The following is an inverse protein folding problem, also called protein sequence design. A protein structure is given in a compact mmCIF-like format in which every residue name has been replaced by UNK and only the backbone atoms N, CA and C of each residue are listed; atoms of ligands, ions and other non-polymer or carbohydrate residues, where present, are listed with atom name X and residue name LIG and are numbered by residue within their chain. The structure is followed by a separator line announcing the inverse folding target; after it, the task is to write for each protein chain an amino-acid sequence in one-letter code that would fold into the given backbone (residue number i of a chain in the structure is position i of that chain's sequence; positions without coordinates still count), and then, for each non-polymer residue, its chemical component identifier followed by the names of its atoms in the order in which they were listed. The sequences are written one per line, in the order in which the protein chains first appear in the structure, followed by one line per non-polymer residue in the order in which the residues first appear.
data_IF_732247569350
#
_entry.id   IF_732247569350
#
_cell.length_a   1.000
_cell.length_b   1.000
_cell.length_c   1.000
_cell.angle_alpha   90.00
_cell.angle_beta   90.00
_cell.angle_gamma   90.00
#
_symmetry.space_group_name_H-M   'P 1'
#
loop_
_entity.id
_entity.type
_entity.pdbx_description
1 polymer ?
#
# COMPACT_ATOMS: atom_id res chain seq x y z
N UNK A 1 -2.69 12.22 10.50
CA UNK A 1 -1.93 13.85 10.09
C UNK A 1 -1.19 14.74 11.19
N UNK A 2 -1.77 14.97 12.32
CA UNK A 2 -0.87 16.11 13.01
C UNK A 2 0.55 15.39 13.85
N UNK A 3 0.02 14.12 14.07
CA UNK A 3 1.72 13.37 14.93
C UNK A 3 2.57 12.88 13.79
N UNK A 4 2.12 12.62 12.74
CA UNK A 4 2.71 12.60 11.60
C UNK A 4 3.63 14.00 11.14
N UNK A 5 3.03 14.83 10.87
CA UNK A 5 3.76 15.82 10.91
C UNK A 5 4.47 16.46 11.85
N UNK A 6 4.28 16.21 13.02
CA UNK A 6 4.60 15.98 14.08
C UNK A 6 6.30 15.82 14.36
N UNK A 7 6.05 14.02 14.16
CA UNK A 7 7.16 12.94 13.72
C UNK A 7 8.30 13.71 13.04
N UNK A 8 7.87 14.00 11.72
CA UNK A 8 8.52 14.48 10.43
C UNK A 8 9.10 16.26 10.71
N UNK A 9 8.79 16.94 11.87
CA UNK A 9 9.26 17.97 12.29
C UNK A 9 10.04 17.77 13.42
N UNK A 10 10.33 16.75 13.84
CA UNK A 10 10.92 16.20 15.01
C UNK A 10 12.51 14.93 15.07
N UNK A 11 12.20 14.36 13.40
CA UNK A 11 13.49 13.94 13.31
C UNK A 11 14.32 14.72 12.48
N UNK A 12 13.76 16.44 12.38
CA UNK A 12 14.78 17.29 11.50
C UNK A 12 15.83 18.00 12.68
N UNK A 13 15.41 17.96 13.95
CA UNK A 13 16.15 18.34 14.96
C UNK A 13 17.47 17.48 15.47
N UNK A 14 17.35 15.99 15.39
CA UNK A 14 18.90 15.61 15.56
C UNK A 14 19.13 14.50 13.77
N UNK A 15 20.62 14.31 13.98
CA UNK A 15 21.06 13.46 13.00
C UNK A 15 20.36 12.14 12.62
N UNK A 16 19.33 12.60 11.39
CA UNK A 16 18.46 11.72 10.67
C UNK A 16 18.96 10.46 10.48
N UNK A 17 19.00 9.55 11.62
CA UNK A 17 19.86 8.33 11.03
C UNK A 17 19.07 7.56 9.50
N UNK A 18 17.87 8.02 9.46
CA UNK A 18 17.77 7.54 8.10
C UNK A 18 18.04 8.28 7.24
N UNK A 19 18.16 9.31 7.06
CA UNK A 19 18.57 10.27 6.05
C UNK A 19 20.36 10.00 6.00
N UNK A 20 21.15 9.32 6.74
CA UNK A 20 22.66 8.89 7.52
C UNK A 20 22.69 7.64 5.91
N UNK A 21 21.59 6.97 6.94
CA UNK A 21 21.72 5.40 5.80
C UNK A 21 21.45 5.88 4.14
N UNK A 22 20.47 6.54 3.81
CA UNK A 22 20.39 7.25 2.38
C UNK A 22 21.85 7.75 1.84
N UNK A 23 22.45 8.81 2.41
CA UNK A 23 23.44 8.98 2.24
C UNK A 23 24.73 8.03 2.23
N UNK A 24 24.44 7.38 2.79
CA UNK A 24 25.40 5.87 2.53
C UNK A 24 25.30 5.09 1.35
N UNK A 25 24.07 4.72 1.09
CA UNK A 25 23.68 4.23 0.04
C UNK A 25 23.74 4.85 -1.15
N UNK A 26 23.46 6.31 -1.41
CA UNK A 26 24.06 7.15 -2.56
C UNK A 26 24.96 6.86 -3.54
N UNK A 27 25.40 6.69 -4.23
CA UNK A 27 26.35 6.43 -5.02
C UNK A 27 27.31 7.57 -5.46
N UNK A 28 28.77 7.82 -4.70
CA UNK A 28 28.99 9.06 -4.61
C UNK A 28 28.85 10.37 -5.47
N UNK A 29 28.26 9.85 -6.96
CA UNK A 29 28.69 10.79 -8.22
C UNK A 29 27.33 10.78 -8.69
N UNK A 30 25.79 10.78 -8.30
CA UNK A 30 24.93 10.74 -8.85
C UNK A 30 24.34 12.57 -9.10
N UNK A 31 24.26 13.40 -10.05
CA UNK A 31 23.41 13.95 -9.98
C UNK A 31 22.01 14.33 -9.95
N UNK A 32 21.96 15.32 -9.32
CA UNK A 32 20.04 15.41 -8.75
C UNK A 32 18.97 14.84 -10.15
N UNK A 33 19.93 15.91 -11.74
CA UNK A 33 19.02 15.91 -13.01
C UNK A 33 19.07 14.05 -13.11
N UNK A 34 20.17 13.41 -13.05
CA UNK A 34 20.59 11.63 -13.76
C UNK A 34 19.12 11.40 -12.75
N UNK A 35 19.19 11.63 -11.41
CA UNK A 35 18.64 11.03 -10.18
C UNK A 35 16.66 10.91 -10.63
N UNK A 36 16.45 12.53 -10.82
CA UNK A 36 14.88 12.82 -11.10
C UNK A 36 14.39 11.73 -12.48
N UNK A 37 15.35 11.73 -13.25
CA UNK A 37 15.24 11.11 -15.01
C UNK A 37 15.10 9.26 -14.21
N UNK A 38 16.11 9.13 -13.67
CA UNK A 38 16.07 7.95 -13.53
C UNK A 38 14.75 7.06 -12.53
N UNK A 39 14.18 7.97 -11.50
CA UNK A 39 13.16 7.91 -11.09
C UNK A 39 11.71 8.15 -11.57
N UNK A 40 11.96 8.85 -12.68
CA UNK A 40 10.96 9.22 -13.84
C UNK A 40 10.70 8.13 -14.64
N UNK A 41 11.69 7.61 -14.87
CA UNK A 41 11.77 6.18 -16.21
C UNK A 41 11.09 4.86 -15.31
N UNK A 42 11.93 4.98 -13.75
CA UNK A 42 11.33 3.87 -12.94
C UNK A 42 10.16 3.90 -12.85
N UNK A 43 9.22 5.32 -12.57
CA UNK A 43 7.96 5.05 -11.96
C UNK A 43 7.04 4.79 -13.51
N UNK A 44 7.42 5.35 -14.71
CA UNK A 44 6.64 4.94 -15.52
C UNK A 44 6.75 3.53 -16.50
N UNK A 45 8.34 3.14 -16.22
CA UNK A 45 8.08 1.33 -16.05
C UNK A 45 7.38 0.86 -15.15
N UNK A 46 6.99 0.83 -14.26
CA UNK A 46 6.59 0.29 -13.26
C UNK A 46 4.93 0.73 -13.41
N UNK A 47 4.68 1.88 -13.71
CA UNK A 47 3.03 1.93 -14.25
C UNK A 47 3.03 1.59 -15.44
N UNK A 48 3.72 1.13 -16.29
CA UNK A 48 3.31 0.28 -17.40
C UNK A 48 3.19 -1.13 -17.16
N UNK A 49 4.27 -1.35 -16.22
CA UNK A 49 4.22 -3.34 -16.53
C UNK A 49 2.95 -3.57 -15.96
N UNK A 50 2.65 -2.86 -14.52
CA UNK A 50 1.78 -3.61 -13.90
C UNK A 50 0.50 -3.15 -14.71
N UNK A 51 -0.01 -2.31 -15.48
CA UNK A 51 -1.08 -2.52 -16.60
C UNK A 51 -0.96 -3.40 -17.52
N UNK A 52 -0.27 -4.02 -17.98
CA UNK A 52 0.28 -5.32 -19.06
C UNK A 52 -0.18 -6.55 -18.21
N UNK A 53 0.57 -6.66 -16.63
CA UNK A 53 0.32 -7.31 -15.99
C UNK A 53 -0.97 -7.77 -16.11
N UNK A 54 -2.04 -6.65 -15.46
CA UNK A 54 -3.85 -6.85 -15.32
C UNK A 54 -4.07 -6.89 -16.64
N UNK A 55 -3.86 -6.28 -17.52
CA UNK A 55 -4.48 -6.78 -18.74
C UNK A 55 -4.00 -8.37 -19.46
N UNK A 56 -3.02 -9.06 -19.06
CA UNK A 56 -3.04 -10.19 -19.47
C UNK A 56 -3.71 -10.97 -18.36
N UNK A 57 -3.33 -10.60 -17.25
CA UNK A 57 -4.54 -11.57 -16.07
C UNK A 57 -5.90 -11.45 -16.40
N UNK A 58 -6.59 -10.24 -17.54
CA UNK A 58 -7.79 -10.19 -17.88
C UNK A 58 -8.20 -11.07 -18.79
N UNK A 59 -7.44 -10.71 -19.90
CA UNK A 59 -7.46 -11.62 -21.39
C UNK A 59 -7.03 -13.64 -20.54
N UNK A 60 -6.55 -13.85 -20.40
CA UNK A 60 -6.63 -14.83 -19.33
C UNK A 60 -8.32 -15.33 -18.69
N UNK A 61 -8.38 -14.54 -17.40
CA UNK A 61 -9.87 -14.81 -17.13
C UNK A 61 -11.05 -15.17 -18.02
N UNK A 62 -10.59 -13.71 -18.94
CA UNK A 62 -12.10 -14.35 -19.96
C UNK A 62 -11.75 -15.48 -20.45
N UNK A 63 -10.79 -16.06 -21.03
CA UNK A 63 -10.42 -17.11 -21.98
C UNK A 63 -10.85 -18.17 -21.17
N UNK A 64 -10.77 -18.23 -19.59
CA UNK A 64 -11.51 -19.34 -18.78
C UNK A 64 -13.01 -19.07 -18.97
N UNK A 65 -13.33 -17.87 -19.09
CA UNK A 65 -15.08 -18.34 -19.21
C UNK A 65 -15.39 -17.42 -17.71
N UNK A 66 -14.20 -16.59 -17.43
CA UNK A 66 -14.87 -15.53 -15.64
C UNK A 66 -15.84 -14.31 -16.23
N UNK A 67 -16.73 -13.92 -15.49
CA UNK A 67 -17.38 -12.82 -16.15
C UNK A 67 -16.75 -11.30 -15.47
N UNK A 68 -17.05 -10.25 -16.28
CA UNK A 68 -16.54 -8.93 -15.98
C UNK A 68 -16.44 -8.64 -14.54
N UNK A 69 -17.20 -8.96 -13.71
CA UNK A 69 -18.01 -8.27 -12.63
C UNK A 69 -17.09 -9.19 -11.29
N UNK A 70 -16.34 -10.72 -11.48
CA UNK A 70 -15.72 -11.36 -10.67
C UNK A 70 -14.01 -10.70 -11.10
N UNK A 71 -13.77 -10.21 -12.72
CA UNK A 71 -12.89 -9.68 -12.96
C UNK A 71 -12.30 -8.28 -12.37
N UNK A 72 -13.53 -7.66 -12.39
CA UNK A 72 -13.53 -5.97 -11.92
C UNK A 72 -13.68 -6.17 -10.55
N UNK A 73 -13.93 -7.07 -9.30
CA UNK A 73 -13.58 -7.64 -8.21
C UNK A 73 -12.35 -7.91 -7.66
N UNK A 74 -11.66 -8.53 -8.58
CA UNK A 74 -10.83 -8.75 -7.78
C UNK A 74 -9.86 -8.89 -8.94
N UNK A 75 -8.83 -8.96 -9.73
CA UNK A 75 -7.80 -8.71 -10.65
C UNK A 75 -7.80 -7.51 -11.15
N UNK A 76 -8.77 -6.34 -11.27
CA UNK A 76 -8.48 -5.25 -11.68
C UNK A 76 -8.27 -4.17 -9.71
N UNK A 77 -9.26 -4.81 -8.81
CA UNK A 77 -9.21 -4.46 -7.69
C UNK A 77 -7.56 -4.03 -6.91
N UNK A 78 -6.85 -5.56 -7.15
CA UNK A 78 -5.72 -5.83 -6.68
C UNK A 78 -4.52 -5.13 -8.30
N UNK A 79 -4.84 -4.68 -9.22
CA UNK A 79 -4.56 -4.55 -10.37
C UNK A 79 -3.84 -2.92 -9.71
N UNK A 80 -4.61 -2.17 -9.12
CA UNK A 80 -4.52 -0.28 -9.21
C UNK A 80 -3.70 -0.63 -7.66
N UNK A 81 -3.24 -1.82 -7.15
CA UNK A 81 -2.22 -1.31 -5.80
C UNK A 81 -0.69 -2.25 -6.59
N UNK A 82 -1.09 -2.63 -7.46
CA UNK A 82 0.40 -3.32 -8.29
C UNK A 82 1.85 -2.80 -8.04
N UNK A 83 1.80 -1.40 -8.51
CA UNK A 83 3.09 -0.47 -8.18
C UNK A 83 3.48 -0.55 -6.66
N UNK A 84 2.10 -0.05 -5.95
CA UNK A 84 2.84 -0.16 -4.68
C UNK A 84 3.36 -1.48 -3.90
N UNK A 85 2.72 -2.41 -4.50
CA UNK A 85 3.05 -3.61 -3.53
C UNK A 85 4.69 -3.89 -3.98
N UNK A 86 4.84 -3.75 -5.44
CA UNK A 86 5.92 -3.92 -6.19
C UNK A 86 7.00 -3.24 -5.48
N UNK A 87 6.66 -1.67 -5.18
CA UNK A 87 7.95 -0.72 -4.37
C UNK A 87 7.84 -1.55 -2.92
N UNK A 88 7.06 -1.63 -2.02
CA UNK A 88 7.10 -2.08 -0.88
C UNK A 88 7.65 -3.57 -0.76
N UNK A 89 7.49 -4.33 -1.82
CA UNK A 89 8.06 -5.40 -1.77
C UNK A 89 9.79 -6.00 -1.61
N UNK A 90 9.70 -4.80 -2.93
CA UNK A 90 11.67 -4.48 -3.32
C UNK A 90 12.25 -3.18 -2.03
N UNK A 91 11.29 -2.73 -1.51
CA UNK A 91 12.37 -1.97 -0.09
C UNK A 91 12.35 -2.59 0.52
N UNK A 92 11.20 -4.09 0.76
CA UNK A 92 11.24 -4.83 2.17
C UNK A 92 12.41 -6.04 2.38
N UNK A 93 13.07 -6.34 0.34
CA UNK A 93 13.84 -7.44 0.25
C UNK A 93 15.19 -6.60 0.43
N UNK A 94 15.37 -4.90 0.42
CA UNK A 94 16.24 -4.01 0.24
C UNK A 94 16.88 -4.08 1.75
N UNK A 95 15.82 -4.55 2.63
CA UNK A 95 16.18 -4.26 4.14
C UNK A 95 15.53 -2.73 4.67
N UNK A 96 15.28 -2.19 3.56
CA UNK A 96 14.52 -0.47 3.90
C UNK A 96 13.08 -0.66 4.31
N UNK A 97 13.21 -1.05 5.54
CA UNK A 97 11.55 -1.45 6.26
C UNK A 97 10.86 -0.44 6.41
N UNK A 98 11.33 0.60 7.05
CA UNK A 98 10.48 1.98 7.26
C UNK A 98 10.37 2.21 5.87
N UNK A 99 10.90 2.39 4.23
CA UNK A 99 10.45 2.70 3.62
C UNK A 99 9.37 2.39 3.10
N UNK A 100 9.59 0.45 3.19
CA UNK A 100 7.71 -0.06 2.68
C UNK A 100 6.71 0.20 3.43
N UNK A 101 7.30 0.07 4.73
CA UNK A 101 6.05 0.65 5.63
C UNK A 101 5.39 1.91 5.26
N UNK A 102 6.34 3.28 5.59
CA UNK A 102 5.86 4.27 4.82
C UNK A 102 5.11 4.54 3.29
N UNK A 103 5.33 3.51 2.49
CA UNK A 103 5.03 3.92 1.38
C UNK A 103 3.27 3.37 1.52
N UNK A 104 2.95 2.14 2.07
CA UNK A 104 1.85 0.95 2.50
C UNK A 104 1.05 2.53 3.47
N UNK A 105 1.29 2.56 4.57
CA UNK A 105 0.71 3.81 5.17
C UNK A 105 0.66 5.16 4.42
N UNK A 106 0.87 5.88 3.76
CA UNK A 106 1.45 6.71 2.74
C UNK A 106 0.01 6.73 1.55
N UNK A 107 0.12 5.68 0.93
CA UNK A 107 -0.60 5.41 -0.28
C UNK A 107 -2.47 4.92 0.35
N UNK A 108 -2.31 4.64 1.65
CA UNK A 108 -3.75 4.04 2.33
C UNK A 108 -3.99 5.81 2.76
N UNK A 109 -3.33 6.69 3.28
CA UNK A 109 -4.00 8.30 3.73
C UNK A 109 -4.20 8.76 2.48
N UNK A 110 -3.47 8.25 1.20
CA UNK A 110 -3.76 9.15 0.10
C UNK A 110 -4.99 8.45 -0.76
N UNK A 111 -5.30 7.47 -0.54
CA UNK A 111 -6.44 6.79 -0.88
C UNK A 111 -7.75 7.17 -0.45
N UNK A 112 -7.82 7.77 1.20
CA UNK A 112 -8.79 7.37 2.41
C UNK A 112 -8.98 9.32 1.69
N UNK A 113 -7.47 10.51 1.77
CA UNK A 113 -7.79 11.71 1.46
C UNK A 113 -8.08 12.26 0.21
N UNK A 114 -7.46 11.89 -0.72
CA UNK A 114 -6.91 12.32 -1.91
C UNK A 114 -8.21 12.02 -3.01
N UNK A 115 -8.08 10.46 -3.26
CA UNK A 115 -9.37 9.54 -4.03
C UNK A 115 -10.48 9.35 -3.63
N UNK A 116 -10.68 8.92 -2.08
CA UNK A 116 -11.87 8.68 -1.60
C UNK A 116 -12.48 10.20 -1.32
N UNK A 117 -12.24 10.87 -0.91
CA UNK A 117 -12.22 12.09 0.47
C UNK A 117 -12.49 13.39 -1.30
N UNK A 118 -11.79 13.64 -2.15
CA UNK A 118 -12.09 14.51 -3.57
C UNK A 118 -13.26 13.68 -4.23
N UNK A 119 -13.20 12.73 -4.46
CA UNK A 119 -14.44 12.32 -4.99
C UNK A 119 -15.40 12.14 -4.35
N UNK A 120 -15.89 12.16 -3.03
CA UNK A 120 -16.81 12.10 -2.30
C UNK A 120 -17.46 13.52 -2.16
N UNK A 121 -16.77 14.59 -2.29
CA UNK A 121 -17.14 16.48 -2.52
C UNK A 121 -17.36 16.15 -4.15
N UNK A 122 -17.41 16.08 -4.82
CA UNK A 122 -17.49 16.01 -6.17
C UNK A 122 -18.52 15.26 -6.74
N UNK A 123 -18.43 14.14 -6.44
CA UNK A 123 -19.90 13.21 -6.20
C UNK A 123 -20.28 12.58 -5.35
N UNK A 124 -20.74 13.15 -4.32
CA UNK A 124 -21.72 12.42 -3.03
C UNK A 124 -22.24 11.31 -3.52
N UNK A 125 -21.86 9.78 -2.63
CA UNK A 125 -22.92 8.64 -2.51
C UNK A 125 -22.67 8.22 -1.50
N UNK A 126 -23.64 7.44 -1.14
CA UNK A 126 -24.38 6.76 -0.18
C UNK A 126 -23.44 5.49 0.14
N UNK A 127 -23.07 5.30 1.52
CA UNK A 127 -22.04 3.92 1.46
C UNK A 127 -23.29 3.29 2.09
N UNK A 128 -22.99 1.59 1.75
CA UNK A 128 -24.08 0.61 2.03
C UNK A 128 -23.70 0.08 3.45
N UNK A 129 -24.80 -0.37 4.26
CA UNK A 129 -25.00 -0.55 5.96
C UNK A 129 -23.78 -1.26 5.84
N UNK A 130 -23.68 -2.51 4.70
CA UNK A 130 -22.59 -3.52 4.86
C UNK A 130 -21.06 -3.10 4.92
N UNK A 131 -20.45 -1.81 4.17
CA UNK A 131 -19.46 -1.35 3.89
C UNK A 131 -19.46 -0.48 5.41
N UNK A 132 -20.24 0.46 6.32
CA UNK A 132 -19.56 0.66 7.14
C UNK A 132 -19.84 0.27 8.23
N UNK A 133 -20.68 -1.16 8.59
CA UNK A 133 -20.83 -2.13 9.54
C UNK A 133 -19.60 -3.38 9.29
N UNK A 134 -19.31 -3.70 8.14
CA UNK A 134 -18.38 -4.80 8.07
C UNK A 134 -17.00 -4.37 7.85
N UNK A 135 -16.62 -3.79 6.36
CA UNK A 135 -15.60 -2.95 5.75
C UNK A 135 -14.72 -2.18 6.54
N UNK A 136 -15.21 -1.37 6.97
CA UNK A 136 -15.12 -0.27 7.65
C UNK A 136 -14.01 -0.41 8.99
N UNK A 137 -14.95 -1.30 9.96
CA UNK A 137 -14.26 -2.00 11.10
C UNK A 137 -13.31 -2.56 11.23
N UNK A 138 -13.77 -3.71 10.10
CA UNK A 138 -11.78 -4.87 9.85
C UNK A 138 -11.14 -3.46 9.43
N UNK A 139 -11.21 -3.07 8.25
CA UNK A 139 -9.61 -2.08 7.64
C UNK A 139 -9.37 -1.03 8.67
N UNK A 140 -10.12 -0.76 9.62
CA UNK A 140 -9.48 -0.39 10.88
C UNK A 140 -8.80 -0.74 11.42
N UNK A 141 -9.09 -2.01 12.05
CA UNK A 141 -8.65 -2.96 12.72
C UNK A 141 -7.46 -3.13 12.32
N UNK A 142 -6.90 -3.80 11.03
CA UNK A 142 -5.87 -4.11 10.11
C UNK A 142 -4.73 -2.67 10.66
N UNK A 143 -5.41 -1.46 9.95
CA UNK A 143 -4.57 -0.02 10.10
C UNK A 143 -3.91 -0.26 11.57
N UNK A 144 -4.97 -0.32 12.74
CA UNK A 144 -4.10 -0.54 14.36
C UNK A 144 -3.23 -1.63 14.56
N UNK A 145 -3.77 -2.88 14.22
CA UNK A 145 -2.76 -3.69 13.96
C UNK A 145 -1.43 -3.43 13.47
N UNK A 146 -1.43 -3.15 12.16
CA UNK A 146 -0.35 -2.70 11.19
C UNK A 146 0.64 -1.47 12.45
N UNK A 147 -0.44 -0.63 12.72
CA UNK A 147 0.49 0.72 13.53
C UNK A 147 0.79 -0.09 14.87
N UNK A 148 0.42 -0.46 15.60
CA UNK A 148 0.60 -1.49 16.67
C UNK A 148 2.06 -2.28 16.45
N UNK A 149 2.25 -3.24 15.72
CA UNK A 149 3.53 -3.44 15.19
C UNK A 149 4.52 -2.68 14.69
N UNK A 150 4.10 -1.70 13.83
CA UNK A 150 5.27 -1.02 13.48
C UNK A 150 5.76 0.08 13.97
N UNK A 151 5.12 0.29 15.58
CA UNK A 151 5.11 1.49 16.23
C UNK A 151 6.66 0.85 17.56
N UNK A 152 6.28 -0.29 17.58
CA UNK A 152 6.85 -1.11 18.63
C UNK A 152 6.93 -0.43 20.36
N UNK A 153 5.90 -0.57 20.77
CA UNK A 153 5.71 -0.07 22.16
C UNK A 153 6.72 -0.03 23.17
N UNK A 154 7.51 -1.58 22.95
CA UNK A 154 8.86 -2.00 24.20
C UNK A 154 10.20 -2.25 23.45
N UNK A 155 10.21 -2.00 22.05
CA UNK A 155 11.35 -2.28 21.58
C UNK A 155 11.29 -1.65 20.39
N UNK A 156 12.37 -1.10 19.21
CA UNK A 156 12.13 -0.98 17.88
C UNK A 156 11.02 -2.04 17.23
N UNK A 157 9.81 -1.70 16.79
CA UNK A 157 8.71 -1.93 16.22
C UNK A 157 9.59 -2.39 14.86
N UNK A 158 8.95 -3.98 14.72
CA UNK A 158 9.46 -4.59 12.86
C UNK A 158 8.66 -5.45 13.04
N UNK A 159 8.41 -5.14 11.74
CA UNK A 159 7.14 -6.24 10.96
C UNK A 159 7.69 -7.30 10.48
N UNK A 160 8.22 -8.55 11.51
CA UNK A 160 8.97 -10.04 11.23
C UNK A 160 7.54 -10.52 10.34
N UNK A 161 8.31 -11.82 10.22
CA UNK A 161 7.78 -12.94 9.36
C UNK A 161 6.33 -13.40 10.20
N UNK A 162 6.24 -13.23 11.52
CA UNK A 162 4.92 -13.67 12.33
C UNK A 162 3.61 -12.89 12.19
N UNK A 163 4.00 -11.25 12.24
CA UNK A 163 3.60 -10.04 11.95
C UNK A 163 2.57 -9.85 10.54
N UNK A 164 3.72 -10.24 9.79
CA UNK A 164 3.18 -10.18 8.33
C UNK A 164 2.41 -11.33 7.93
N UNK A 165 2.76 -12.58 8.26
CA UNK A 165 2.13 -13.94 8.31
C UNK A 165 0.46 -13.68 8.75
N UNK A 166 0.36 -13.60 10.32
CA UNK A 166 -0.77 -12.37 10.82
C UNK A 166 -1.87 -11.75 9.90
N UNK A 167 -1.29 -10.83 9.25
CA UNK A 167 -1.66 -9.61 8.78
C UNK A 167 -2.60 -10.32 7.19
N UNK A 168 -1.26 -11.05 6.76
CA UNK A 168 -2.23 -11.94 5.44
C UNK A 168 -3.40 -13.04 5.98
N UNK A 169 -2.76 -13.52 6.77
CA UNK A 169 -3.74 -14.72 7.46
C UNK A 169 -4.89 -13.77 7.58
N UNK A 170 -5.16 -13.03 7.96
CA UNK A 170 -6.45 -11.79 8.32
C UNK A 170 -6.75 -11.72 7.29
N UNK A 171 -6.26 -10.91 6.39
CA UNK A 171 -6.73 -10.56 5.07
C UNK A 171 -7.31 -11.23 4.28
N UNK A 172 -6.67 -12.28 4.00
CA UNK A 172 -7.09 -13.63 2.97
C UNK A 172 -8.68 -14.42 4.14
N UNK A 173 -8.71 -14.54 5.08
CA UNK A 173 -9.81 -14.86 5.95
C UNK A 173 -11.46 -13.34 5.48
N UNK A 174 -10.99 -12.46 5.37
CA UNK A 174 -11.75 -11.27 5.53
C UNK A 174 -12.22 -11.91 3.71
N UNK A 175 -11.47 -11.96 2.91
CA UNK A 175 -11.54 -12.53 1.92
C UNK A 175 -13.17 -13.76 1.08
N UNK A 176 -12.32 -14.58 2.09
CA UNK A 176 -13.54 -15.53 2.56
C UNK A 176 -14.66 -15.11 2.95
N UNK A 177 -14.98 -14.42 4.04
CA UNK A 177 -16.02 -13.83 4.29
C UNK A 177 -16.69 -13.03 3.46
N UNK A 178 -15.94 -12.29 2.76
CA UNK A 178 -17.02 -11.64 1.57
C UNK A 178 -16.71 -12.10 0.60
N UNK A 179 -16.50 -12.89 0.23
CA UNK A 179 -16.80 -14.13 -0.87
C UNK A 179 -17.81 -14.95 -0.48
N UNK A 180 -17.98 -15.29 0.94
CA UNK A 180 -19.44 -16.22 0.95
C UNK A 180 -20.48 -15.27 0.86
N UNK A 181 -20.49 -14.11 1.19
CA UNK A 181 -21.53 -13.27 1.49
C UNK A 181 -21.64 -12.69 0.35
N UNK A 182 -21.31 -12.62 -0.72
CA UNK A 182 -21.42 -12.46 -2.28
C UNK A 182 -21.97 -13.56 -3.28
N UNK A 183 -22.38 -14.53 -2.53
CA UNK A 183 -23.17 -15.74 -2.92
C UNK A 183 -24.37 -16.26 -2.23
N UNK A 184 -24.85 -15.09 -1.20
CA UNK A 184 -25.91 -15.28 -1.15
C UNK A 184 -27.34 -14.26 -1.23
#
# INVERSE_FOLDING_TARGET
LYWLIRMGRREQDGLDPMAAEFEAELPPEMSSGRALLLLGIGLLVLLFSSRMVVWGAVEIAHALGISDLVIGLTIVAIGTSLPELAASVMSALRGEHDIAIGNVIGSNIFNILGVLGISGIILPYHLDQEVLGRDFPIMTGFAIALFAMAYGFRKPGSLGRIGGALLLAGYVGYLMVLGAASLQ
#
